data_IF_862174462044
#
_entry.id   IF_862174462044
#
_cell.length_a   1.000
_cell.length_b   1.000
_cell.length_c   1.000
_cell.angle_alpha   90.00
_cell.angle_beta   90.00
_cell.angle_gamma   90.00
#
_symmetry.space_group_name_H-M   'P 1'
#
loop_
_entity.id
_entity.type
_entity.pdbx_description
1 polymer ?
#
# COMPACT_ATOMS: atom_id res chain seq x y z
N UNK A 1 -14.51 -5.16 27.06
CA UNK A 1 -15.18 -4.84 25.98
C UNK A 1 -14.86 -4.32 25.02
N UNK A 2 -15.28 -4.63 23.91
CA UNK A 2 -15.11 -4.13 22.56
C UNK A 2 -15.78 -2.92 21.93
N UNK A 3 -14.36 -2.06 21.84
CA UNK A 3 -15.11 -0.69 21.60
C UNK A 3 -15.35 -0.74 20.18
N UNK A 4 -17.00 0.22 20.10
CA UNK A 4 -17.80 -0.04 18.37
C UNK A 4 -16.76 0.97 17.84
N UNK A 5 -16.70 0.04 16.35
CA UNK A 5 -15.91 0.81 15.34
C UNK A 5 -16.67 2.21 14.72
N UNK A 6 -16.07 3.04 14.12
CA UNK A 6 -17.37 4.33 13.82
C UNK A 6 -16.86 4.34 12.44
N UNK A 7 -15.12 3.85 12.23
CA UNK A 7 -15.03 4.02 10.73
C UNK A 7 -13.26 3.03 10.26
N UNK A 8 -13.05 2.41 9.40
CA UNK A 8 -12.12 2.37 9.11
C UNK A 8 -11.50 2.64 7.79
N UNK A 9 -10.15 3.28 7.63
CA UNK A 9 -9.49 4.33 6.75
C UNK A 9 -8.35 3.22 6.28
N UNK A 10 -8.13 3.44 5.16
CA UNK A 10 -6.81 2.96 5.03
C UNK A 10 -5.79 3.93 3.65
N UNK A 11 -4.53 4.56 3.85
CA UNK A 11 -4.48 5.57 3.47
C UNK A 11 -2.71 5.07 2.85
N UNK A 12 -2.21 5.61 1.95
CA UNK A 12 -0.59 4.91 1.76
C UNK A 12 -0.02 6.29 1.71
N UNK A 13 1.14 6.04 2.54
CA UNK A 13 2.19 6.69 3.33
C UNK A 13 3.63 6.67 2.67
N UNK A 14 4.30 7.36 2.61
CA UNK A 14 5.71 6.86 2.51
C UNK A 14 6.11 6.27 4.24
N UNK A 15 7.17 5.22 4.10
CA UNK A 15 7.82 4.63 5.42
C UNK A 15 8.81 6.10 6.44
N UNK A 16 8.10 6.31 7.39
CA UNK A 16 9.54 7.14 7.90
C UNK A 16 9.34 8.57 7.67
N UNK A 17 8.16 8.71 7.34
CA UNK A 17 7.72 10.27 6.39
C UNK A 17 6.60 10.84 6.77
N UNK A 18 5.17 9.97 7.39
CA UNK A 18 4.15 11.00 7.67
C UNK A 18 4.40 12.07 8.20
N UNK A 19 3.60 12.46 7.78
CA UNK A 19 3.39 14.18 8.36
C UNK A 19 2.14 14.33 8.71
N UNK A 20 1.45 15.75 9.44
CA UNK A 20 0.15 15.84 9.81
C UNK A 20 -0.48 16.82 8.57
N UNK A 21 0.58 16.64 7.85
CA UNK A 21 -0.48 17.37 6.02
C UNK A 21 -0.76 16.91 5.79
N UNK A 22 -1.81 16.90 4.61
CA UNK A 22 -2.63 16.38 3.59
C UNK A 22 -2.13 14.92 3.18
N UNK A 23 -1.90 13.77 2.90
CA UNK A 23 -3.98 13.65 3.04
C UNK A 23 -4.08 13.05 4.28
N UNK A 24 -2.61 13.22 5.17
CA UNK A 24 -3.70 12.43 6.41
C UNK A 24 -3.74 13.51 7.31
N UNK A 25 -3.89 14.60 7.30
CA UNK A 25 -4.46 15.56 8.31
C UNK A 25 -5.79 15.39 7.86
N UNK A 26 -6.34 15.84 6.34
CA UNK A 26 -7.36 15.63 5.68
C UNK A 26 -8.39 14.44 6.06
N UNK A 27 -7.60 13.47 6.09
CA UNK A 27 -8.31 12.29 6.27
C UNK A 27 -8.96 12.14 7.40
N UNK A 28 -7.89 12.48 8.31
CA UNK A 28 -8.34 11.56 9.82
C UNK A 28 -8.39 12.99 10.86
N UNK A 29 -8.51 14.52 10.45
CA UNK A 29 -9.12 15.73 11.09
C UNK A 29 -10.61 15.57 11.30
N UNK A 30 -11.29 15.18 10.57
CA UNK A 30 -12.63 15.37 10.39
C UNK A 30 -12.84 14.10 11.56
N UNK A 31 -12.58 13.49 11.53
CA UNK A 31 -13.13 11.89 13.22
C UNK A 31 -12.32 12.46 14.39
N UNK A 32 -11.89 13.58 14.70
CA UNK A 32 -11.33 14.23 15.91
C UNK A 32 -9.69 13.30 16.51
N UNK A 33 -9.16 12.24 15.80
CA UNK A 33 -8.20 11.66 16.40
C UNK A 33 -7.46 12.34 16.39
N UNK A 34 -5.98 12.52 17.75
CA UNK A 34 -4.42 12.38 17.44
C UNK A 34 -3.81 12.47 16.63
N UNK A 35 -3.62 13.19 15.60
CA UNK A 35 -2.97 13.25 14.23
C UNK A 35 -1.24 12.62 14.31
N UNK A 36 -0.80 13.45 15.16
CA UNK A 36 0.69 13.74 15.86
C UNK A 36 0.66 12.88 16.44
N UNK A 37 -0.10 11.94 17.34
CA UNK A 37 0.46 10.76 18.23
C UNK A 37 0.34 9.55 16.82
N UNK A 38 -0.60 9.53 15.59
CA UNK A 38 -0.77 8.80 15.15
C UNK A 38 0.79 8.47 13.31
N UNK A 39 1.40 10.09 13.14
CA UNK A 39 2.48 10.13 12.38
C UNK A 39 3.45 9.52 12.90
N UNK A 40 3.65 9.77 14.63
CA UNK A 40 4.73 9.74 15.46
C UNK A 40 5.00 8.34 15.47
N UNK A 41 3.97 7.17 15.46
CA UNK A 41 3.85 5.51 15.89
C UNK A 41 3.91 5.29 14.41
N UNK A 42 3.50 5.73 13.27
CA UNK A 42 3.26 4.88 11.84
C UNK A 42 5.05 5.10 11.77
N UNK A 43 5.85 6.60 12.24
CA UNK A 43 7.29 6.66 11.43
C UNK A 43 8.41 5.40 12.25
N UNK A 44 7.74 5.96 13.66
CA UNK A 44 8.44 4.36 14.41
C UNK A 44 8.67 2.69 13.79
N UNK A 45 7.18 2.50 13.51
CA UNK A 45 7.04 1.24 12.95
C UNK A 45 7.41 1.19 11.63
N UNK A 46 7.39 2.30 10.71
CA UNK A 46 8.25 2.02 9.46
C UNK A 46 9.72 2.68 8.86
N UNK A 47 10.41 2.96 10.04
CA UNK A 47 11.93 3.81 10.11
C UNK A 47 12.58 2.91 9.03
N UNK A 48 12.62 1.27 9.59
CA UNK A 48 13.48 0.43 9.04
C UNK A 48 12.99 0.28 7.39
N UNK A 49 11.76 0.59 7.08
CA UNK A 49 11.09 -0.02 5.50
C UNK A 49 11.14 1.79 5.09
N UNK A 50 11.77 2.82 5.09
CA UNK A 50 12.12 4.13 4.60
C UNK A 50 12.36 3.67 2.88
N UNK A 51 11.67 4.45 2.04
CA UNK A 51 12.17 4.52 0.85
C UNK A 51 10.48 3.75 -0.19
N UNK A 52 10.09 3.18 0.81
CA UNK A 52 8.86 2.47 0.39
C UNK A 52 7.60 2.92 0.62
N UNK A 53 6.42 2.62 -0.03
CA UNK A 53 5.17 3.55 0.27
C UNK A 53 4.64 1.96 0.91
N UNK A 54 3.96 2.40 2.60
CA UNK A 54 3.03 1.40 3.10
C UNK A 54 2.06 1.76 3.71
N UNK A 55 1.05 1.00 3.03
CA UNK A 55 -0.34 1.34 3.37
C UNK A 55 -1.11 1.01 5.05
N UNK A 56 -1.57 2.08 5.25
CA UNK A 56 -1.83 2.26 6.94
C UNK A 56 -3.77 1.94 6.72
N UNK A 57 -3.88 0.89 7.63
CA UNK A 57 -5.14 0.61 7.27
C UNK A 57 -5.53 1.07 9.34
N UNK A 58 -6.60 2.41 9.10
CA UNK A 58 -6.66 2.70 10.73
C UNK A 58 -8.00 2.44 11.41
N UNK A 59 -8.04 1.84 12.08
CA UNK A 59 -9.61 1.85 12.37
C UNK A 59 -9.79 2.98 13.87
N UNK A 60 -10.92 3.68 13.71
CA UNK A 60 -11.03 4.64 14.79
C UNK A 60 -12.77 3.69 14.81
N UNK A 61 -12.72 4.31 16.50
CA UNK A 61 -13.30 4.07 17.61
C UNK A 61 -14.76 5.20 17.57
N UNK A 62 -15.63 5.15 18.20
CA UNK A 62 -16.47 6.41 18.82
C UNK A 62 -16.08 7.33 19.93
N UNK A 63 -15.51 6.14 20.71
CA UNK A 63 -14.14 7.59 21.52
C UNK A 63 -13.14 8.09 21.11
N UNK A 64 -12.66 8.59 20.01
CA UNK A 64 -12.00 8.67 19.15
C UNK A 64 -10.46 8.59 19.48
N UNK A 65 -10.57 7.13 19.87
CA UNK A 65 -9.61 6.04 20.02
C UNK A 65 -8.89 5.67 18.44
N UNK A 66 -8.00 5.54 18.16
CA UNK A 66 -7.81 4.30 17.01
C UNK A 66 -6.89 3.30 17.07
N UNK A 67 -6.30 2.36 16.55
CA UNK A 67 -5.47 1.60 16.25
C UNK A 67 -5.09 1.52 14.59
N UNK A 68 -4.48 0.67 14.38
CA UNK A 68 -3.93 1.13 13.17
C UNK A 68 -2.63 -0.74 12.39
N UNK A 69 -2.81 -0.92 11.18
CA UNK A 69 -2.41 -1.91 10.97
C UNK A 69 -1.77 -1.74 9.62
N UNK A 70 -0.36 -2.11 9.42
CA UNK A 70 0.42 -2.11 8.43
C UNK A 70 0.41 -3.12 7.71
N UNK A 71 -0.18 -2.79 6.46
CA UNK A 71 0.30 -3.36 5.09
C UNK A 71 1.11 -3.44 4.27
N UNK A 72 1.03 -4.40 3.59
CA UNK A 72 2.51 -4.47 2.54
C UNK A 72 3.14 -3.28 1.38
N UNK A 73 3.49 -3.35 0.88
CA UNK A 73 3.70 -2.06 -0.11
C UNK A 73 2.42 -2.32 -1.25
N UNK A 74 1.88 -1.25 -1.75
CA UNK A 74 0.92 -2.32 -2.92
C UNK A 74 1.89 -2.30 -4.20
N UNK A 75 0.94 -3.45 -4.95
CA UNK A 75 1.64 -4.02 -5.94
C UNK A 75 1.85 -3.42 -7.17
N UNK A 76 1.18 -2.02 -6.96
CA UNK A 76 1.60 -1.16 -8.34
C UNK A 76 3.17 -0.52 -8.01
N UNK A 77 3.25 -0.50 -6.92
CA UNK A 77 4.72 0.45 -6.51
C UNK A 77 5.55 -0.65 -6.54
N UNK A 78 5.30 -1.51 -6.15
CA UNK A 78 6.68 -2.90 -6.46
C UNK A 78 6.85 -2.70 -8.10
N UNK A 79 5.48 -2.93 -8.70
CA UNK A 79 5.76 -3.29 -9.77
C UNK A 79 6.45 -2.17 -10.25
N UNK A 80 6.03 -1.15 -10.29
CA UNK A 80 6.93 0.13 -10.80
C UNK A 80 8.42 0.17 -10.79
N UNK A 81 8.79 0.25 -9.04
CA UNK A 81 10.26 -0.17 -8.57
C UNK A 81 10.94 -1.17 -9.90
N UNK A 82 10.09 -2.11 -10.07
CA UNK A 82 10.91 -3.63 -10.74
C UNK A 82 11.14 -3.51 -12.16
N UNK A 83 9.93 -2.59 -12.71
CA UNK A 83 10.17 -2.67 -14.01
C UNK A 83 11.02 -1.26 -13.99
N UNK A 84 11.33 -0.10 -13.01
CA UNK A 84 12.22 1.03 -13.09
C UNK A 84 11.40 1.88 -13.92
N UNK A 85 10.36 2.10 -13.74
CA UNK A 85 9.26 3.46 -14.19
C UNK A 85 9.06 3.95 -12.90
N UNK A 86 8.57 5.56 -13.42
CA UNK A 86 7.99 6.56 -12.19
C UNK A 86 6.47 5.78 -12.40
N UNK A 87 6.20 5.65 -13.18
CA UNK A 87 4.36 5.93 -13.44
C UNK A 87 3.84 5.14 -14.16
N UNK A 88 3.30 4.35 -14.29
CA UNK A 88 2.55 3.58 -14.90
C UNK A 88 1.54 4.62 -16.16
N UNK A 89 1.44 3.64 -17.44
CA UNK A 89 0.81 3.84 -18.69
C UNK A 89 -0.83 4.56 -18.18
N UNK A 90 -1.01 6.08 -19.35
CA UNK A 90 -2.52 6.10 -19.26
C UNK A 90 -2.91 5.53 -20.57
N UNK A 91 -2.33 4.85 -21.30
CA UNK A 91 -3.25 3.86 -22.26
C UNK A 91 -2.57 2.50 -22.20
N UNK A 92 -2.49 1.56 -21.38
CA UNK A 92 -1.74 0.56 -20.92
C UNK A 92 -2.26 -0.84 -22.12
N UNK A 93 -3.18 -1.05 -22.57
CA UNK A 93 -3.46 -1.31 -23.93
C UNK A 93 -2.75 -0.89 -25.43
N UNK A 94 -2.41 0.35 -25.37
CA UNK A 94 -1.64 0.94 -26.61
C UNK A 94 -0.32 1.19 -26.68
N UNK A 95 0.38 1.58 -25.19
CA UNK A 95 1.87 2.11 -24.59
C UNK A 95 1.94 1.04 -23.39
N UNK A 96 2.95 0.46 -23.73
CA UNK A 96 3.65 -0.02 -22.70
C UNK A 96 4.75 0.56 -22.10
N UNK A 97 4.83 0.75 -20.78
CA UNK A 97 5.94 1.35 -20.52
C UNK A 97 6.96 1.09 -19.87
N UNK A 98 6.82 -0.70 -19.15
CA UNK A 98 8.08 -1.56 -19.13
C UNK A 98 8.14 -2.80 -19.17
N UNK A 99 9.03 -3.58 -18.79
CA UNK A 99 9.18 -5.02 -18.34
C UNK A 99 9.27 -5.91 -16.99
N UNK A 100 8.57 -6.23 -16.61
CA UNK A 100 9.08 -7.68 -16.17
C UNK A 100 9.07 -8.64 -15.68
N UNK A 101 10.55 -9.18 -15.45
CA UNK A 101 10.28 -11.16 -15.32
C UNK A 101 9.76 -11.98 -14.69
N UNK A 102 9.22 -12.87 -14.51
CA UNK A 102 8.01 -13.78 -13.87
C UNK A 102 8.76 -14.29 -12.95
N UNK A 103 10.03 -14.00 -12.38
CA UNK A 103 10.70 -14.16 -11.37
C UNK A 103 10.56 -12.62 -10.33
N UNK A 104 10.46 -12.17 -10.98
CA UNK A 104 10.31 -10.43 -10.22
C UNK A 104 8.81 -10.30 -9.65
N UNK A 105 7.78 -11.16 -10.85
CA UNK A 105 5.98 -11.13 -10.69
C UNK A 105 6.58 -12.16 -9.16
N UNK A 106 6.71 -13.05 -9.37
CA UNK A 106 6.62 -14.26 -8.14
C UNK A 106 7.16 -13.43 -6.95
N UNK A 107 8.37 -12.72 -6.59
CA UNK A 107 9.03 -12.02 -5.37
C UNK A 107 8.00 -11.03 -5.06
N UNK A 108 7.12 -10.49 -5.44
CA UNK A 108 6.28 -9.52 -5.79
C UNK A 108 5.00 -10.16 -5.14
N UNK A 109 4.77 -11.40 -5.91
CA UNK A 109 3.40 -12.87 -5.27
C UNK A 109 3.84 -12.98 -3.63
N UNK A 110 5.44 -13.14 -3.41
CA UNK A 110 5.94 -13.92 -1.87
C UNK A 110 5.40 -12.32 -0.91
N UNK A 111 5.95 -11.25 -1.48
CA UNK A 111 5.48 -9.90 -0.34
C UNK A 111 4.40 -9.81 -0.21
N UNK A 112 3.30 -9.77 -1.23
CA UNK A 112 2.18 -9.46 -0.90
C UNK A 112 1.07 -10.78 -0.71
N UNK A 113 1.51 -11.73 -0.31
CA UNK A 113 1.15 -13.17 0.05
C UNK A 113 -0.15 -12.69 1.31
N UNK A 114 1.04 -11.93 2.48
CA UNK A 114 0.00 -11.71 3.42
C UNK A 114 -1.05 -11.15 3.31
N UNK A 115 -1.28 -10.14 2.21
CA UNK A 115 -2.43 -9.26 2.54
C UNK A 115 -3.52 -10.01 1.51
N UNK A 116 -2.87 -10.73 0.22
CA UNK A 116 -3.94 -11.36 -0.95
C UNK A 116 -4.58 -12.80 -0.71
N UNK A 117 -5.68 -12.94 -1.07
CA UNK A 117 -6.74 -14.30 -0.25
C UNK A 117 -6.62 -15.10 -1.52
N UNK A 118 -4.93 -15.52 -1.90
CA UNK A 118 -4.37 -16.40 -3.07
C UNK A 118 -4.22 -17.74 -2.27
N UNK A 119 -4.64 -18.76 -2.52
CA UNK A 119 -4.37 -19.89 -2.03
C UNK A 119 -2.99 -20.60 -2.58
N UNK A 120 -2.32 -20.41 -3.21
CA UNK A 120 -1.15 -20.28 -4.08
C UNK A 120 -0.31 -19.20 -4.59
N UNK A 121 1.07 -19.50 -4.56
CA UNK A 121 1.67 -18.65 -5.46
C UNK A 121 1.48 -18.51 -7.01
N UNK A 122 1.35 -19.04 -7.86
CA UNK A 122 0.77 -19.20 -8.79
C UNK A 122 -0.41 -18.16 -8.57
N UNK A 123 -1.51 -18.26 -7.61
CA UNK A 123 -2.42 -17.90 -7.72
C UNK A 123 -2.31 -16.39 -7.75
N UNK A 124 -1.17 -15.76 -6.74
CA UNK A 124 -0.60 -14.21 -6.86
C UNK A 124 -0.32 -14.01 -7.55
N UNK A 125 0.64 -14.61 -8.44
CA UNK A 125 1.43 -14.38 -9.46
C UNK A 125 0.09 -13.55 -10.19
N UNK A 126 -0.36 -14.44 -10.71
CA UNK A 126 -1.83 -13.81 -11.79
C UNK A 126 -2.23 -12.71 -11.49
N UNK A 127 -2.47 -12.78 -10.05
CA UNK A 127 -3.22 -11.09 -9.44
C UNK A 127 -2.18 -9.72 -10.16
N UNK A 128 -0.75 -9.97 -9.51
CA UNK A 128 0.24 -9.15 -9.82
C UNK A 128 -0.14 -8.96 -11.36
N UNK A 129 0.08 -10.14 -12.09
CA UNK A 129 0.23 -10.01 -13.31
C UNK A 129 -0.86 -8.80 -14.07
N UNK A 130 -1.86 -9.18 -13.31
CA UNK A 130 -3.11 -8.36 -13.82
C UNK A 130 -3.30 -7.11 -13.64
N UNK A 131 -2.49 -6.83 -12.24
CA UNK A 131 -2.18 -5.75 -11.86
C UNK A 131 -1.11 -4.79 -12.68
N UNK A 132 0.18 -5.50 -13.56
CA UNK A 132 1.34 -5.12 -14.24
C UNK A 132 0.25 -4.60 -15.71
N UNK A 133 -1.01 -5.24 -16.07
CA UNK A 133 -1.09 -5.20 -17.28
C UNK A 133 -1.85 -4.20 -17.65
N UNK A 134 -2.48 -3.86 -16.46
CA UNK A 134 -3.59 -2.58 -16.16
C UNK A 134 -2.51 -1.34 -15.75
N UNK A 135 -1.31 -1.81 -15.47
CA UNK A 135 -0.69 -0.18 -15.68
C UNK A 135 0.47 -0.42 -16.83
N UNK A 136 0.07 -0.65 -17.63
CA UNK A 136 1.09 -1.20 -19.22
C UNK A 136 2.42 -1.87 -19.29
N UNK A 137 2.56 -2.21 -18.19
CA UNK A 137 3.94 -3.55 -17.99
C UNK A 137 3.57 -4.33 -18.32
N UNK A 138 4.39 -5.52 -18.85
CA UNK A 138 4.45 -6.59 -19.76
C UNK A 138 5.47 -7.77 -19.06
N UNK A 139 4.75 -8.69 -18.57
CA UNK A 139 5.31 -9.84 -18.28
C UNK A 139 5.90 -10.68 -19.03
N UNK A 140 7.30 -11.25 -18.91
CA UNK A 140 7.97 -12.02 -19.74
C UNK A 140 8.63 -13.50 -19.30
#
# INVERSE_FOLDING_TARGET
MAKKIRIVLTLQLPAGKATPAPPVGTALGPHGINIVEFTKSYNEKTADKAGQIIPAQITIFEDRSFTFILKTPPAADLLRKAAGVEKGSQTPKREGVGRVTRDQVRQIAEVKMADLNANSIEAAMKQVEGTARSMGIEVK
#
